data_IF_985944390132
#
_entry.id   IF_985944390132
#
_cell.length_a   1.000
_cell.length_b   1.000
_cell.length_c   1.000
_cell.angle_alpha   90.00
_cell.angle_beta   90.00
_cell.angle_gamma   90.00
#
_symmetry.space_group_name_H-M   'P 1'
#
loop_
_entity.id
_entity.type
_entity.pdbx_description
1 polymer ?
#
# COMPACT_ATOMS: atom_id res chain seq x y z
N UNK A 1 28.74 1.42 40.51
CA UNK A 1 28.12 0.59 39.15
C UNK A 1 27.74 1.98 38.39
N UNK A 2 28.05 2.45 37.45
CA UNK A 2 27.01 3.78 37.03
C UNK A 2 26.31 3.19 36.05
N UNK A 3 25.10 3.81 35.79
CA UNK A 3 23.99 3.28 35.11
C UNK A 3 24.40 3.30 33.60
N UNK A 4 24.09 2.03 32.78
CA UNK A 4 24.37 2.25 31.49
C UNK A 4 23.36 2.63 30.56
N UNK A 5 24.46 3.68 29.26
CA UNK A 5 23.71 4.46 28.57
C UNK A 5 22.62 3.58 28.17
N UNK A 6 21.31 4.58 27.57
CA UNK A 6 20.54 3.94 26.82
C UNK A 6 20.77 3.69 25.22
N UNK A 7 20.39 2.15 24.91
CA UNK A 7 20.46 1.97 23.69
C UNK A 7 19.92 2.94 22.85
N UNK A 8 20.99 3.88 21.25
CA UNK A 8 20.33 4.17 20.47
C UNK A 8 18.73 3.91 19.55
N UNK A 9 18.77 2.91 19.61
CA UNK A 9 17.42 2.29 18.96
C UNK A 9 16.39 2.39 19.91
N UNK A 10 16.64 2.12 21.46
CA UNK A 10 15.24 2.30 22.75
C UNK A 10 15.44 4.22 22.79
N UNK A 11 16.47 4.89 22.06
CA UNK A 11 15.89 6.32 22.77
C UNK A 11 15.14 7.17 21.54
N UNK A 12 13.74 7.12 21.98
CA UNK A 12 13.06 8.18 21.03
C UNK A 12 12.88 9.53 20.56
N UNK A 13 14.00 10.08 21.48
CA UNK A 13 14.29 11.65 21.16
C UNK A 13 15.45 11.39 20.42
N UNK A 14 16.19 10.86 19.63
CA UNK A 14 16.78 10.11 18.56
C UNK A 14 16.29 9.59 17.69
N UNK A 15 15.61 8.80 17.67
CA UNK A 15 15.06 7.86 16.73
C UNK A 15 14.07 9.23 15.98
N UNK A 16 13.68 10.42 16.29
CA UNK A 16 12.72 11.14 15.90
C UNK A 16 13.57 12.28 15.73
N UNK A 17 15.01 12.65 15.99
CA UNK A 17 15.85 13.43 15.92
C UNK A 17 15.83 13.69 13.74
N UNK A 18 16.34 14.67 13.20
CA UNK A 18 16.92 15.12 11.89
C UNK A 18 18.21 13.66 11.29
N UNK A 19 19.13 13.65 12.71
CA UNK A 19 20.37 12.95 12.80
C UNK A 19 19.60 11.47 12.23
N UNK A 20 18.89 10.67 12.72
CA UNK A 20 17.95 9.31 12.61
C UNK A 20 17.08 9.50 11.39
N UNK A 21 16.88 10.23 10.58
CA UNK A 21 16.03 10.25 9.45
C UNK A 21 16.41 8.97 8.45
N UNK A 22 17.60 8.75 8.26
CA UNK A 22 18.07 8.11 7.50
C UNK A 22 17.65 6.40 7.91
N UNK A 23 17.82 6.37 8.91
CA UNK A 23 17.26 5.13 9.73
C UNK A 23 15.79 5.03 9.74
N UNK A 24 14.40 6.30 9.66
CA UNK A 24 13.72 6.08 9.66
C UNK A 24 13.06 5.61 8.19
N UNK A 25 14.02 5.77 7.38
CA UNK A 25 13.80 6.01 5.64
C UNK A 25 13.75 4.23 5.81
N UNK A 26 14.93 3.61 6.12
CA UNK A 26 15.48 2.43 6.01
C UNK A 26 14.22 1.68 6.54
N UNK A 27 13.55 2.01 8.06
CA UNK A 27 12.57 1.51 8.16
C UNK A 27 11.45 1.10 7.58
N UNK A 28 10.72 2.02 6.32
CA UNK A 28 9.78 1.89 5.62
C UNK A 28 10.04 1.31 4.32
N UNK A 29 11.30 1.27 3.98
CA UNK A 29 11.58 0.16 3.03
C UNK A 29 11.55 -1.17 4.04
N UNK A 30 12.27 -1.51 4.49
CA UNK A 30 12.59 -3.23 5.31
C UNK A 30 11.12 -3.60 5.68
N UNK A 31 10.73 -3.02 6.49
CA UNK A 31 9.15 -3.18 7.20
C UNK A 31 7.87 -4.01 6.92
N UNK A 32 7.83 -2.53 5.36
CA UNK A 32 6.92 -3.89 4.25
C UNK A 32 7.69 -4.66 3.55
N UNK A 33 8.79 -4.70 3.46
CA UNK A 33 8.98 -5.73 2.28
C UNK A 33 8.86 -7.15 2.99
N UNK A 34 9.65 -7.02 4.70
CA UNK A 34 9.64 -8.13 6.06
C UNK A 34 8.23 -8.50 5.12
N UNK A 35 6.91 -7.93 5.78
CA UNK A 35 5.60 -8.01 5.07
C UNK A 35 5.01 -8.96 4.17
N UNK A 36 5.84 -8.46 3.25
CA UNK A 36 5.12 -8.55 1.94
C UNK A 36 5.87 -10.69 1.48
N UNK A 37 6.72 -10.86 2.02
CA UNK A 37 7.28 -11.52 1.99
C UNK A 37 6.64 -12.73 2.78
N UNK A 38 6.28 -12.21 4.43
CA UNK A 38 5.45 -12.77 5.42
C UNK A 38 4.26 -13.39 4.70
N UNK A 39 3.50 -12.60 3.58
CA UNK A 39 2.10 -12.71 3.19
C UNK A 39 1.91 -13.28 1.67
N UNK A 40 3.16 -13.83 1.47
CA UNK A 40 4.02 -13.91 -0.12
C UNK A 40 2.90 -13.13 -1.29
N UNK A 41 3.24 -12.16 -1.23
CA UNK A 41 2.47 -10.89 -2.15
C UNK A 41 3.97 -10.63 -2.57
N UNK A 42 4.22 -11.24 -4.15
CA UNK A 42 5.08 -11.23 -4.87
C UNK A 42 4.57 -10.63 -6.18
N UNK A 43 3.54 -10.85 -6.49
CA UNK A 43 3.24 -10.89 -7.81
C UNK A 43 2.17 -9.76 -7.64
N UNK A 44 2.54 -8.07 -8.19
CA UNK A 44 1.14 -6.87 -8.17
C UNK A 44 0.67 -6.49 -9.23
N UNK A 45 -0.32 -5.84 -9.36
CA UNK A 45 -0.90 -5.20 -10.55
C UNK A 45 -1.25 -3.75 -9.90
N UNK A 46 -0.61 -2.86 -9.96
CA UNK A 46 -0.97 -1.44 -9.76
C UNK A 46 -1.27 -0.66 -11.13
N UNK A 47 -2.49 -0.31 -10.20
CA UNK A 47 -3.80 0.40 -10.20
C UNK A 47 -3.43 1.80 -10.21
N UNK A 48 -3.72 2.90 -10.58
CA UNK A 48 -3.51 4.33 -10.67
C UNK A 48 -4.93 4.96 -11.33
N UNK A 49 -4.89 6.45 -10.27
CA UNK A 49 -6.12 7.27 -10.86
C UNK A 49 -6.34 8.14 -9.75
N UNK A 50 -7.71 8.86 -9.77
CA UNK A 50 -8.08 9.94 -9.36
C UNK A 50 -7.98 9.95 -8.16
N UNK A 51 -7.35 10.65 -7.03
CA UNK A 51 -7.82 10.34 -5.61
C UNK A 51 -9.08 11.17 -5.40
N UNK A 52 -9.46 12.01 -6.07
CA UNK A 52 -10.73 12.69 -6.33
C UNK A 52 -11.97 12.50 -6.56
N UNK A 53 -11.90 11.42 -6.96
CA UNK A 53 -13.05 10.77 -7.71
C UNK A 53 -14.31 10.71 -6.56
N UNK A 54 -15.57 11.06 -7.06
CA UNK A 54 -16.74 11.17 -5.98
C UNK A 54 -17.30 10.00 -5.81
N UNK A 55 -18.43 9.94 -4.67
CA UNK A 55 -19.40 8.78 -5.10
C UNK A 55 -20.49 8.97 -6.54
N UNK A 56 -20.68 8.09 -6.79
CA UNK A 56 -22.01 8.26 -7.66
C UNK A 56 -23.21 9.32 -6.97
N UNK A 57 -23.14 9.20 -5.91
CA UNK A 57 -24.68 9.87 -5.56
C UNK A 57 -24.25 11.45 -4.84
N UNK A 58 -22.69 11.61 -4.77
CA UNK A 58 -22.00 13.10 -4.50
C UNK A 58 -21.70 13.48 -6.03
N UNK A 59 -21.64 13.13 -6.83
CA UNK A 59 -21.65 13.58 -8.65
C UNK A 59 -22.70 14.51 -8.97
N UNK A 60 -22.36 15.88 -8.77
CA UNK A 60 -23.44 16.85 -9.12
C UNK A 60 -23.33 16.99 -10.93
N UNK A 61 -22.30 16.74 -11.43
CA UNK A 61 -22.04 17.40 -13.04
C UNK A 61 -21.70 16.14 -13.60
N UNK A 62 -21.52 16.29 -15.12
CA UNK A 62 -21.11 15.22 -16.18
C UNK A 62 -20.05 14.60 -15.60
N UNK A 63 -19.08 15.64 -15.29
CA UNK A 63 -17.27 15.33 -15.61
C UNK A 63 -17.49 14.40 -14.04
N UNK A 64 -17.96 15.03 -12.67
CA UNK A 64 -18.23 13.95 -11.45
C UNK A 64 -18.43 12.62 -11.71
N UNK A 65 -19.35 12.74 -12.41
CA UNK A 65 -20.84 11.49 -13.05
C UNK A 65 -19.31 10.27 -13.59
N UNK A 66 -19.14 10.96 -14.92
CA UNK A 66 -18.40 10.03 -15.31
C UNK A 66 -16.71 9.46 -15.12
N UNK A 67 -16.25 10.50 -13.87
CA UNK A 67 -14.72 10.15 -12.64
C UNK A 67 -15.97 8.56 -11.97
N UNK A 68 -16.90 8.93 -11.71
CA UNK A 68 -17.15 8.16 -10.33
C UNK A 68 -17.48 6.49 -11.11
N UNK A 69 -18.37 6.97 -12.32
CA UNK A 69 -18.46 5.34 -13.48
C UNK A 69 -16.87 4.94 -13.03
N UNK A 70 -16.23 5.54 -13.51
CA UNK A 70 -14.52 4.78 -13.94
C UNK A 70 -14.48 4.50 -12.56
N UNK A 71 -14.35 5.05 -11.36
CA UNK A 71 -13.83 4.38 -10.41
C UNK A 71 -14.57 2.99 -9.91
N UNK A 72 -16.22 2.98 -10.25
CA UNK A 72 -16.99 1.47 -10.00
C UNK A 72 -16.25 0.62 -11.30
N UNK A 73 -15.83 1.36 -12.60
CA UNK A 73 -15.09 0.32 -12.98
C UNK A 73 -13.55 -0.51 -12.56
N UNK A 74 -13.06 0.47 -12.44
CA UNK A 74 -11.78 0.24 -11.19
C UNK A 74 -12.22 -0.86 -10.80
N UNK A 75 -13.30 -0.82 -9.66
CA UNK A 75 -13.30 -2.02 -8.66
C UNK A 75 -13.90 -2.93 -9.08
N UNK A 76 -14.85 -2.96 -9.86
CA UNK A 76 -14.93 -4.50 -10.67
C UNK A 76 -14.40 -4.90 -11.19
N UNK A 77 -13.11 -4.15 -12.31
CA UNK A 77 -12.02 -4.95 -12.69
C UNK A 77 -11.02 -5.42 -12.16
N UNK A 78 -10.72 -4.68 -11.16
CA UNK A 78 -10.11 -5.38 -9.17
C UNK A 78 -10.57 -6.52 -9.46
N UNK A 79 -11.99 -6.76 -8.38
CA UNK A 79 -12.77 -8.11 -8.09
C UNK A 79 -12.51 -9.41 -9.22
N UNK A 80 -12.67 -9.08 -10.40
CA UNK A 80 -12.27 -9.87 -11.24
C UNK A 80 -11.07 -10.18 -11.66
N UNK A 81 -10.23 -9.62 -11.72
CA UNK A 81 -9.00 -10.37 -11.66
C UNK A 81 -8.94 -10.52 -10.66
N UNK A 82 -8.88 -10.41 -9.18
CA UNK A 82 -8.80 -10.80 -8.13
C UNK A 82 -9.06 -12.55 -8.63
N UNK A 83 -10.44 -12.90 -9.15
CA UNK A 83 -11.05 -13.92 -9.04
C UNK A 83 -10.21 -14.62 -10.31
N UNK A 84 -10.06 -14.17 -11.55
CA UNK A 84 -8.82 -14.61 -12.42
C UNK A 84 -7.87 -15.02 -11.68
N UNK A 85 -7.29 -14.37 -10.91
CA UNK A 85 -5.94 -14.79 -9.99
C UNK A 85 -5.72 -15.81 -9.26
N UNK A 86 -7.17 -16.37 -8.85
CA UNK A 86 -7.34 -17.30 -8.02
C UNK A 86 -7.31 -18.79 -9.11
N UNK A 87 -7.90 -18.02 -10.18
CA UNK A 87 -7.67 -19.59 -11.16
C UNK A 87 -6.42 -20.06 -11.66
N UNK A 88 -5.35 -19.55 -11.98
CA UNK A 88 -3.93 -19.61 -11.77
C UNK A 88 -3.43 -20.71 -11.30
N UNK A 89 -3.13 -21.81 -12.39
CA UNK A 89 -2.31 -23.26 -11.60
C UNK A 89 -1.01 -23.37 -11.05
N UNK A 90 -0.91 -22.24 -11.09
CA UNK A 90 0.45 -21.91 -10.08
C UNK A 90 0.16 -20.80 -8.92
N UNK A 91 0.08 -20.96 -7.74
CA UNK A 91 -0.42 -20.53 -6.58
C UNK A 91 0.70 -19.69 -6.29
N UNK A 92 1.86 -19.63 -6.78
CA UNK A 92 3.40 -18.40 -6.34
C UNK A 92 2.97 -17.32 -7.75
N UNK A 93 2.11 -17.70 -8.45
CA UNK A 93 1.83 -16.60 -9.32
C UNK A 93 0.50 -15.56 -9.24
N UNK A 94 -0.09 -16.26 -8.00
CA UNK A 94 -0.88 -14.88 -7.53
C UNK A 94 -0.38 -13.44 -7.52
N UNK A 95 -1.71 -13.22 -8.39
CA UNK A 95 -1.28 -11.36 -8.77
C UNK A 95 -2.48 -11.06 -8.05
N UNK A 96 -1.83 -9.93 -6.93
CA UNK A 96 -2.65 -9.11 -5.74
C UNK A 96 -2.88 -7.68 -6.84
N UNK A 97 -4.00 -6.86 -6.13
CA UNK A 97 -4.19 -5.41 -6.48
C UNK A 97 -3.47 -5.12 -5.66
N UNK A 98 -2.62 -3.70 -5.91
CA UNK A 98 -2.09 -2.29 -5.39
C UNK A 98 -2.09 -0.67 -5.61
N UNK A 99 -2.31 -0.55 -4.88
CA UNK A 99 -2.83 1.51 -5.40
C UNK A 99 -2.33 1.72 -4.34
N UNK A 100 -2.04 3.40 -5.12
CA UNK A 100 -1.00 4.38 -4.21
C UNK A 100 -1.99 5.00 -2.92
#
# INVERSE_FOLDING_TARGET
MSPKPTKAYSNNEFLNSPEARAIRVQCEILEPEKRFRELDVDNTIVFFGSARCPSLEKATDEHSRRQAESYEAARELAHRLTIWSDTLPDPEKRLVICSG
#
